data_IF_237185630767
#
_entry.id   IF_237185630767
#
_cell.length_a   1.000
_cell.length_b   1.000
_cell.length_c   1.000
_cell.angle_alpha   90.00
_cell.angle_beta   90.00
_cell.angle_gamma   90.00
#
_symmetry.space_group_name_H-M   'P 1'
#
loop_
_entity.id
_entity.type
_entity.pdbx_description
1 polymer ?
#
# COMPACT_ATOMS: atom_id res chain seq x y z
N UNK A 1 -10.80 -9.74 -9.45
CA UNK A 1 -9.82 -8.65 -9.71
C UNK A 1 -11.11 -7.05 -9.65
N UNK A 2 -10.44 -6.59 -8.01
CA UNK A 2 -11.38 -5.18 -7.60
C UNK A 2 -10.62 -4.32 -7.62
N UNK A 3 -11.10 -3.06 -7.82
CA UNK A 3 -9.89 -1.63 -7.78
C UNK A 3 -10.42 -1.34 -6.40
N UNK A 4 -9.29 -1.18 -6.10
CA UNK A 4 -8.88 -0.97 -4.39
C UNK A 4 -8.30 0.81 -4.76
N UNK A 5 -8.68 1.80 -3.59
CA UNK A 5 -8.36 2.98 -3.13
C UNK A 5 -6.60 3.04 -2.66
N UNK A 6 -5.74 3.93 -2.46
CA UNK A 6 -4.64 4.38 -1.34
C UNK A 6 -4.12 4.25 -0.32
N UNK A 7 -5.42 3.91 0.14
CA UNK A 7 -6.09 3.70 1.79
C UNK A 7 -5.39 2.08 2.01
N UNK A 8 -6.44 1.55 1.14
CA UNK A 8 -6.06 0.01 1.33
C UNK A 8 -5.09 -0.70 0.72
N UNK A 9 -4.39 -0.27 0.18
CA UNK A 9 -3.04 -0.62 -0.35
C UNK A 9 -2.12 -0.24 1.10
N UNK A 10 -2.58 1.17 1.24
CA UNK A 10 -1.29 1.77 2.74
C UNK A 10 -1.67 1.14 3.73
N UNK A 11 -3.23 0.46 4.36
CA UNK A 11 -3.60 -0.62 5.79
C UNK A 11 -2.85 -1.71 5.22
N UNK A 12 -2.44 -2.40 4.30
CA UNK A 12 -1.40 -3.94 3.93
C UNK A 12 -0.49 -3.59 4.23
N UNK A 13 0.71 -2.45 4.04
CA UNK A 13 1.69 -2.03 4.75
C UNK A 13 2.07 -1.76 5.87
N UNK A 14 1.13 -0.50 6.46
CA UNK A 14 1.42 0.16 7.35
C UNK A 14 0.71 0.03 8.47
N UNK A 15 1.06 -0.04 9.91
CA UNK A 15 0.17 -0.32 11.34
C UNK A 15 -1.26 0.67 11.37
N UNK A 16 -2.47 -0.16 10.75
CA UNK A 16 -3.60 0.55 11.55
C UNK A 16 -4.67 -0.33 11.86
N UNK A 17 -5.83 0.17 12.16
CA UNK A 17 -6.79 -0.58 12.48
C UNK A 17 -7.68 -1.46 11.51
N UNK A 18 -7.45 -1.38 10.43
CA UNK A 18 -7.73 -2.16 9.30
C UNK A 18 -7.15 -3.16 8.79
N UNK A 19 -6.08 -3.34 8.64
CA UNK A 19 -4.28 -3.83 8.45
C UNK A 19 -4.71 -5.45 8.43
N UNK A 20 -5.94 -5.93 9.62
CA UNK A 20 -6.03 -7.40 9.31
C UNK A 20 -7.21 -7.60 8.26
N UNK A 21 -8.32 -6.40 8.15
CA UNK A 21 -9.32 -6.64 6.76
C UNK A 21 -8.34 -6.31 5.69
N UNK A 22 -8.08 -5.31 5.28
CA UNK A 22 -6.64 -5.48 3.97
C UNK A 22 -6.23 -6.91 3.61
N UNK A 23 -5.24 -7.52 5.09
CA UNK A 23 -5.03 -8.87 4.39
C UNK A 23 -6.01 -9.91 4.21
N UNK A 24 -6.88 -9.89 4.64
CA UNK A 24 -8.44 -11.34 4.21
C UNK A 24 -8.86 -10.81 3.04
N UNK A 25 -8.91 -9.01 2.37
CA UNK A 25 -9.39 -8.65 1.25
C UNK A 25 -8.14 -9.36 0.54
N UNK A 26 -7.09 -9.42 0.53
CA UNK A 26 -5.69 -9.71 -0.36
C UNK A 26 -6.16 -11.01 -0.15
N UNK A 27 -6.31 -11.62 0.78
CA UNK A 27 -6.50 -13.14 0.82
C UNK A 27 -7.66 -13.88 -0.25
N UNK A 28 -9.10 -13.17 -0.12
CA UNK A 28 -10.40 -13.40 -0.98
C UNK A 28 -9.83 -13.11 -2.44
N UNK A 29 -9.72 -11.47 -2.61
CA UNK A 29 -9.12 -11.35 -3.95
C UNK A 29 -7.86 -11.00 -4.07
N UNK A 30 -6.81 -11.52 -4.73
CA UNK A 30 -6.33 -11.20 -5.09
C UNK A 30 -5.53 -10.53 -5.96
N UNK A 31 -6.35 -10.07 -6.64
CA UNK A 31 -5.58 -9.51 -7.93
C UNK A 31 -6.67 -8.03 -7.70
N UNK A 32 -6.01 -7.20 -7.69
CA UNK A 32 -6.11 -5.69 -7.29
C UNK A 32 -5.86 -4.66 -8.70
N UNK A 33 -6.50 -3.69 -8.56
CA UNK A 33 -6.04 -2.65 -9.63
C UNK A 33 -6.68 -1.37 -9.18
N UNK A 34 -5.77 -0.11 -9.17
CA UNK A 34 -6.07 1.10 -8.45
C UNK A 34 -5.49 2.11 -10.22
N UNK A 35 -6.20 3.56 -9.63
CA UNK A 35 -6.20 4.78 -10.08
C UNK A 35 -4.56 4.94 -10.35
N UNK A 36 -4.28 5.42 -11.67
CA UNK A 36 -2.82 5.72 -11.87
C UNK A 36 -2.31 6.62 -10.82
N UNK A 37 -2.97 7.55 -9.92
CA UNK A 37 -2.57 8.49 -8.99
C UNK A 37 -2.12 7.46 -7.47
N UNK A 38 -2.27 5.93 -7.35
CA UNK A 38 -2.16 5.51 -5.77
C UNK A 38 -0.69 5.98 -6.18
N UNK A 39 0.54 5.46 -6.55
CA UNK A 39 1.59 5.58 -6.40
C UNK A 39 2.53 6.96 -5.84
N UNK A 40 1.25 8.27 -6.17
CA UNK A 40 2.34 9.40 -5.72
C UNK A 40 1.21 9.85 -4.51
N UNK A 41 -0.02 8.63 -4.18
CA UNK A 41 -0.52 8.84 -3.06
C UNK A 41 0.26 8.23 -2.05
N UNK A 42 0.64 6.88 -2.15
CA UNK A 42 1.12 6.05 -1.32
C UNK A 42 2.92 6.83 -1.14
N UNK A 43 3.26 7.11 -1.90
CA UNK A 43 4.60 7.37 -1.95
C UNK A 43 4.66 9.36 -0.49
N UNK A 44 3.23 9.85 -0.76
CA UNK A 44 3.01 10.93 -0.11
C UNK A 44 2.93 10.47 1.75
N UNK A 45 2.13 9.33 1.73
CA UNK A 45 1.91 8.55 2.73
C UNK A 45 3.24 8.45 3.55
N UNK A 46 4.25 7.28 2.91
CA UNK A 46 5.14 6.96 3.31
C UNK A 46 6.12 8.35 3.81
N UNK A 47 6.38 9.30 2.75
CA UNK A 47 7.22 10.48 3.31
C UNK A 47 6.95 11.27 4.64
N UNK A 48 5.27 11.18 4.84
CA UNK A 48 5.12 11.30 6.02
C UNK A 48 5.57 10.71 7.31
N UNK A 49 5.42 9.24 6.95
CA UNK A 49 5.64 8.35 7.95
C UNK A 49 7.54 8.63 8.46
N UNK A 50 7.76 8.77 6.95
CA UNK A 50 9.52 9.26 7.07
C UNK A 50 10.16 10.31 7.72
N UNK A 51 8.91 11.74 7.56
CA UNK A 51 9.12 12.92 8.06
C UNK A 51 9.10 12.68 9.73
N UNK A 52 8.58 11.55 10.17
CA UNK A 52 8.01 11.37 11.29
C UNK A 52 8.57 10.78 12.44
N UNK A 53 9.89 10.31 11.42
CA UNK A 53 11.06 9.11 12.11
C UNK A 53 10.23 7.78 12.48
N UNK A 54 8.92 7.83 11.42
CA UNK A 54 8.12 6.61 12.09
C UNK A 54 8.84 5.08 11.20
N UNK A 55 9.18 5.57 9.70
CA UNK A 55 10.05 4.62 8.87
C UNK A 55 10.74 4.93 8.36
N UNK A 56 11.99 4.35 8.06
CA UNK A 56 12.91 4.29 6.97
C UNK A 56 13.14 4.46 6.03
N UNK A 57 13.96 5.17 5.29
CA UNK A 57 14.00 5.25 3.59
C UNK A 57 13.61 3.88 2.90
N UNK A 58 14.92 3.12 3.49
CA UNK A 58 14.75 1.35 2.98
C UNK A 58 13.53 0.56 2.96
N UNK A 59 12.60 0.73 4.57
CA UNK A 59 11.38 0.21 4.24
C UNK A 59 10.72 0.83 3.73
N UNK A 60 10.68 2.23 3.41
CA UNK A 60 9.42 2.97 2.96
C UNK A 60 9.80 2.16 1.29
N UNK A 61 10.90 2.34 0.52
CA UNK A 61 11.40 1.85 -0.34
C UNK A 61 10.62 0.35 -0.89
N UNK A 62 11.18 -0.89 -0.02
CA UNK A 62 10.51 -2.42 -0.12
C UNK A 62 9.07 -1.87 0.24
N UNK A 63 8.40 -1.30 1.16
CA UNK A 63 6.78 -1.37 0.84
C UNK A 63 6.40 -0.51 -0.63
N UNK A 64 6.81 0.28 -1.12
CA UNK A 64 7.02 1.12 -2.56
C UNK A 64 6.52 -0.23 -3.78
N UNK A 65 7.58 -0.72 -3.53
CA UNK A 65 8.19 -2.06 -4.49
C UNK A 65 7.10 -2.92 -4.81
N UNK A 66 6.77 -3.59 -3.17
CA UNK A 66 6.23 -4.41 -2.93
C UNK A 66 4.43 -4.37 -3.62
N UNK A 67 3.97 -3.21 -3.46
CA UNK A 67 2.87 -2.30 -4.04
C UNK A 67 2.81 -2.29 -5.31
N UNK A 68 4.16 -1.96 -5.48
CA UNK A 68 3.86 -1.66 -7.04
C UNK A 68 4.25 -3.57 -8.05
N UNK A 69 4.67 -4.07 -7.24
CA UNK A 69 4.55 -5.55 -7.58
C UNK A 69 3.07 -6.25 -7.53
N UNK A 70 2.84 -5.96 -6.23
CA UNK A 70 1.06 -6.42 -5.85
C UNK A 70 0.31 -5.97 -7.29
N UNK A 71 0.52 -5.12 -7.66
CA UNK A 71 -0.19 -4.13 -8.90
C UNK A 71 0.00 -4.45 -10.55
N UNK A 72 1.41 -5.28 -10.26
CA UNK A 72 1.96 -5.29 -11.98
C UNK A 72 1.02 -6.44 -12.47
N UNK A 73 0.83 -7.16 -11.93
CA UNK A 73 -0.58 -8.02 -12.72
C UNK A 73 -1.24 -7.97 -13.43
N UNK A 74 -2.31 -6.20 -13.13
CA UNK A 74 -3.33 -6.28 -13.38
C UNK A 74 -3.61 -5.21 -14.96
#
# INVERSE_FOLDING_TARGET
MIVVDSNIIAYLYLPSDLSAEAEQLLAKEPHWAAPALWRSELRNVLALYIRKELLSFEHAYSIQTEAETLLADS
#
